data_IF_681314055842
#
_entry.id   IF_681314055842
#
_cell.length_a   1.000
_cell.length_b   1.000
_cell.length_c   1.000
_cell.angle_alpha   90.00
_cell.angle_beta   90.00
_cell.angle_gamma   90.00
#
_symmetry.space_group_name_H-M   'P 1'
#
loop_
_entity.id
_entity.type
_entity.pdbx_description
1 polymer ?
#
# COMPACT_ATOMS: atom_id res chain seq x y z
N UNK A 1 -7.99 -1.88 77.97
CA UNK A 1 -6.64 -1.79 77.90
C UNK A 1 -6.43 -1.58 76.29
N UNK A 2 -6.39 -0.86 75.57
CA UNK A 2 -6.74 -1.05 74.32
C UNK A 2 -4.88 -0.45 73.81
N UNK A 3 -4.49 -1.08 73.07
CA UNK A 3 -3.24 -1.13 72.36
C UNK A 3 -3.36 -0.03 71.05
N UNK A 4 -2.77 1.06 71.16
CA UNK A 4 -2.77 1.78 70.17
C UNK A 4 -1.20 1.37 69.19
N UNK A 5 -1.70 0.76 67.87
CA UNK A 5 -1.09 0.68 66.54
C UNK A 5 -0.65 1.95 65.74
N UNK A 6 0.56 2.50 65.86
CA UNK A 6 0.95 3.40 64.84
C UNK A 6 0.78 3.07 63.59
N UNK A 7 0.70 3.14 62.21
CA UNK A 7 0.75 3.14 60.86
C UNK A 7 1.36 4.45 59.76
N UNK A 8 2.61 4.24 60.43
CA UNK A 8 3.00 5.31 59.09
C UNK A 8 2.87 5.14 57.92
N UNK A 9 2.08 5.77 57.07
CA UNK A 9 2.34 6.18 55.33
C UNK A 9 3.30 7.01 54.93
N UNK A 10 4.34 5.99 54.26
CA UNK A 10 5.04 6.46 53.78
C UNK A 10 5.06 6.87 52.28
N UNK A 11 4.47 7.76 51.65
CA UNK A 11 4.21 8.51 50.28
C UNK A 11 4.97 8.78 49.70
N UNK A 12 6.06 7.69 48.66
CA UNK A 12 6.72 7.93 47.97
C UNK A 12 6.40 8.71 46.47
N UNK A 13 6.38 9.92 46.39
CA UNK A 13 6.64 10.99 45.36
C UNK A 13 7.06 10.41 44.03
N UNK A 14 6.15 9.40 42.74
CA UNK A 14 7.29 9.35 41.87
C UNK A 14 6.69 10.78 41.07
N UNK A 15 8.24 11.77 40.63
CA UNK A 15 7.66 12.42 39.62
C UNK A 15 8.20 12.34 38.68
N UNK A 16 7.43 11.94 37.72
CA UNK A 16 7.96 11.24 36.29
C UNK A 16 7.79 13.17 35.72
N UNK A 17 9.36 13.26 35.31
CA UNK A 17 9.69 14.07 34.76
C UNK A 17 9.34 13.82 33.45
N UNK A 18 8.58 14.67 32.75
CA UNK A 18 7.73 15.09 31.64
C UNK A 18 8.52 15.73 30.64
N UNK A 19 9.67 15.26 29.95
CA UNK A 19 10.06 16.06 29.41
C UNK A 19 9.53 16.22 28.06
N UNK A 20 8.80 18.20 27.95
CA UNK A 20 7.89 18.18 26.79
C UNK A 20 9.32 17.67 25.50
N UNK A 21 8.71 16.46 24.13
CA UNK A 21 8.97 16.53 23.34
C UNK A 21 9.00 17.78 22.53
N UNK A 22 10.19 18.25 22.54
CA UNK A 22 10.23 19.69 21.99
C UNK A 22 10.39 18.96 20.67
N UNK A 23 9.32 20.07 19.63
CA UNK A 23 8.99 19.94 18.44
C UNK A 23 10.93 20.53 17.83
N UNK A 24 11.13 19.58 17.26
CA UNK A 24 12.39 19.78 16.08
C UNK A 24 11.71 20.58 15.32
N UNK A 25 12.51 21.89 15.52
CA UNK A 25 12.31 22.80 14.53
C UNK A 25 12.55 22.23 12.77
N UNK A 26 11.95 21.86 12.42
CA UNK A 26 12.26 21.54 10.85
C UNK A 26 12.44 23.02 10.38
N UNK A 27 13.88 23.27 10.06
CA UNK A 27 14.67 24.43 9.67
C UNK A 27 15.53 23.54 8.17
N UNK A 28 15.04 23.86 7.01
CA UNK A 28 15.62 23.30 6.01
C UNK A 28 17.18 23.91 6.13
N UNK A 29 18.03 23.30 5.75
CA UNK A 29 19.59 23.50 5.78
C UNK A 29 19.72 25.25 4.87
N UNK A 30 18.76 25.56 3.70
CA UNK A 30 19.10 26.53 2.89
C UNK A 30 18.71 27.69 3.99
N UNK A 31 17.46 28.04 4.97
CA UNK A 31 16.85 28.52 5.90
C UNK A 31 15.40 28.89 4.91
N UNK A 32 14.89 28.03 4.18
CA UNK A 32 13.43 27.96 3.47
C UNK A 32 12.72 27.50 4.26
N UNK A 33 11.32 27.59 4.30
CA UNK A 33 10.37 26.52 5.12
C UNK A 33 10.61 24.83 4.21
N UNK A 34 10.45 24.26 5.09
CA UNK A 34 10.11 23.14 4.57
C UNK A 34 8.95 22.48 3.81
N UNK A 35 9.12 21.70 2.23
CA UNK A 35 7.46 21.71 1.82
C UNK A 35 6.59 20.95 2.64
N UNK A 36 5.69 20.88 2.71
CA UNK A 36 4.77 20.08 3.18
C UNK A 36 4.70 18.95 3.04
N UNK A 37 4.59 17.67 3.40
CA UNK A 37 4.02 16.34 3.23
C UNK A 37 2.19 16.17 2.71
N UNK A 38 1.99 15.93 1.53
CA UNK A 38 0.66 15.25 1.33
C UNK A 38 0.19 13.95 2.13
N UNK A 39 -1.19 13.92 2.50
CA UNK A 39 -1.86 13.28 3.43
C UNK A 39 -1.66 11.53 2.20
N UNK A 40 -0.88 10.77 3.54
CA UNK A 40 -0.81 9.48 3.00
C UNK A 40 0.79 9.40 2.27
N UNK A 41 1.50 10.06 2.34
CA UNK A 41 2.64 10.03 1.23
C UNK A 41 3.68 9.99 2.19
N UNK A 42 5.06 9.40 1.16
CA UNK A 42 6.24 9.45 1.80
C UNK A 42 7.43 10.48 1.11
N UNK A 43 7.89 11.03 1.24
CA UNK A 43 8.89 11.99 0.72
C UNK A 43 10.25 10.67 0.03
N UNK A 44 9.92 10.91 -1.70
CA UNK A 44 10.89 10.76 -2.35
C UNK A 44 12.20 11.83 -3.19
N UNK A 45 11.70 12.78 -2.76
CA UNK A 45 12.86 13.91 -3.35
C UNK A 45 12.39 15.38 -2.66
N UNK A 46 13.53 16.22 -2.66
CA UNK A 46 12.83 17.58 -2.13
C UNK A 46 11.62 17.74 -1.97
N UNK A 47 10.75 17.66 -3.10
CA UNK A 47 9.18 18.36 -3.69
C UNK A 47 8.73 17.00 -4.03
N UNK A 48 9.10 15.49 -4.26
CA UNK A 48 8.36 14.46 -4.95
C UNK A 48 7.89 13.33 -3.52
N UNK A 49 6.80 13.04 -3.56
CA UNK A 49 6.29 12.27 -2.97
C UNK A 49 5.92 11.32 -3.50
N UNK A 50 5.68 9.83 -2.34
CA UNK A 50 4.56 8.72 -3.49
C UNK A 50 4.22 7.95 -1.88
N UNK A 51 2.87 7.15 -2.42
CA UNK A 51 1.74 6.77 -1.80
C UNK A 51 2.48 5.93 -0.65
N UNK A 52 2.22 5.93 0.58
CA UNK A 52 2.72 4.35 1.06
C UNK A 52 2.21 3.28 0.85
N UNK A 53 0.65 2.99 0.23
CA UNK A 53 0.30 2.10 -0.13
C UNK A 53 -0.63 2.07 -1.31
N UNK A 54 -1.15 0.87 -2.25
CA UNK A 54 -1.96 0.89 -3.10
C UNK A 54 -3.07 1.48 -2.98
N UNK A 55 -3.60 2.39 -3.60
CA UNK A 55 -4.91 3.00 -3.46
C UNK A 55 -6.11 2.23 -3.39
N UNK A 56 -6.50 1.90 -2.21
CA UNK A 56 -7.67 0.92 -1.71
C UNK A 56 -9.37 1.31 -2.33
N UNK A 57 -9.69 0.55 -2.36
CA UNK A 57 -11.10 0.15 -2.50
C UNK A 57 -11.93 1.68 -1.44
N UNK A 58 -11.27 1.86 -0.57
CA UNK A 58 -12.11 3.10 0.21
C UNK A 58 -12.20 4.21 -0.12
N UNK A 59 -10.56 4.30 -0.89
CA UNK A 59 -10.46 5.63 -1.34
C UNK A 59 -11.06 5.76 -2.15
N UNK A 60 -11.24 5.17 -3.85
CA UNK A 60 -12.19 4.73 -4.52
C UNK A 60 -13.65 5.16 -4.86
N UNK A 61 -13.82 4.45 -3.47
CA UNK A 61 -15.68 4.85 -2.81
C UNK A 61 -15.96 6.28 -2.55
N UNK A 62 -14.78 6.83 -1.88
CA UNK A 62 -15.22 8.33 -1.57
C UNK A 62 -14.69 9.21 -2.86
N UNK A 63 -14.18 9.12 -3.56
CA UNK A 63 -14.19 9.19 -5.43
C UNK A 63 -15.45 8.94 -6.13
N UNK A 64 -15.69 8.07 -6.00
CA UNK A 64 -17.21 8.23 -6.67
C UNK A 64 -18.49 8.51 -5.89
N UNK A 65 -18.15 8.74 -4.67
CA UNK A 65 -19.13 9.37 -3.85
C UNK A 65 -18.80 11.68 -4.22
N UNK A 66 -18.13 11.30 -4.33
CA UNK A 66 -17.62 13.14 -4.79
C UNK A 66 -17.85 13.18 -6.17
N UNK A 67 -18.24 12.19 -7.31
CA UNK A 67 -18.51 12.26 -8.57
C UNK A 67 -19.54 12.00 -8.65
N UNK A 68 -20.36 11.44 -8.06
CA UNK A 68 -22.04 11.56 -7.73
C UNK A 68 -22.35 12.92 -7.27
N UNK A 69 -21.87 13.67 -6.34
CA UNK A 69 -22.05 14.63 -6.02
C UNK A 69 -22.12 15.71 -7.31
N UNK A 70 -21.14 15.91 -7.66
CA UNK A 70 -20.57 16.85 -8.91
C UNK A 70 -20.95 16.89 -9.87
N UNK A 71 -21.00 15.64 -10.75
CA UNK A 71 -20.70 15.23 -12.26
C UNK A 71 -22.07 14.62 -12.31
N UNK A 72 -21.96 14.16 -13.75
CA UNK A 72 -23.31 13.65 -14.69
C UNK A 72 -22.95 11.85 -13.87
N UNK A 73 -24.54 11.58 -13.81
CA UNK A 73 -24.88 10.57 -13.84
C UNK A 73 -23.71 8.72 -14.79
N UNK A 74 -23.73 9.77 -16.40
CA UNK A 74 -22.72 8.84 -17.30
C UNK A 74 -21.31 9.44 -16.65
N UNK A 75 -20.94 10.15 -16.40
CA UNK A 75 -19.50 10.48 -15.89
C UNK A 75 -19.39 9.11 -14.53
N UNK A 76 -20.16 9.21 -13.38
CA UNK A 76 -20.15 7.86 -12.53
C UNK A 76 -20.05 6.80 -12.75
N UNK A 77 -20.85 6.83 -13.94
CA UNK A 77 -21.27 4.68 -14.67
C UNK A 77 -19.64 5.05 -15.20
N UNK A 78 -19.05 5.71 -15.22
CA UNK A 78 -17.93 5.52 -16.17
C UNK A 78 -16.56 5.71 -15.24
N UNK A 79 -16.69 6.06 -14.29
CA UNK A 79 -16.01 5.95 -13.25
C UNK A 79 -16.24 3.96 -12.40
N UNK A 80 -17.05 3.87 -12.56
CA UNK A 80 -17.38 2.26 -12.20
C UNK A 80 -16.17 1.35 -12.26
N UNK A 81 -15.56 0.71 -11.26
CA UNK A 81 -14.59 -0.21 -11.39
C UNK A 81 -15.36 -1.47 -12.51
N UNK A 82 -14.72 -2.32 -13.20
CA UNK A 82 -15.21 -3.31 -14.38
C UNK A 82 -14.90 -4.64 -13.48
N UNK A 83 -16.21 -4.86 -13.11
CA UNK A 83 -16.52 -6.68 -12.01
C UNK A 83 -16.19 -7.24 -13.04
N UNK A 84 -16.35 -7.48 -14.74
CA UNK A 84 -16.03 -8.58 -15.63
C UNK A 84 -14.72 -9.33 -15.49
N UNK A 85 -13.34 -8.50 -14.58
CA UNK A 85 -11.95 -8.89 -14.69
C UNK A 85 -11.86 -10.30 -13.58
N UNK A 86 -13.07 -10.02 -12.98
CA UNK A 86 -12.85 -11.47 -11.67
C UNK A 86 -13.26 -12.41 -12.54
N UNK A 87 -14.18 -12.48 -13.98
CA UNK A 87 -14.85 -13.88 -14.36
C UNK A 87 -13.74 -14.82 -14.92
N UNK A 88 -12.77 -14.75 -15.24
CA UNK A 88 -11.46 -16.16 -15.26
C UNK A 88 -10.86 -16.22 -13.85
N UNK A 89 -11.14 -15.40 -12.94
CA UNK A 89 -10.73 -15.73 -11.48
C UNK A 89 -12.05 -16.60 -10.47
N UNK A 90 -12.72 -16.46 -10.96
CA UNK A 90 -14.62 -17.45 -10.77
C UNK A 90 -14.48 -19.02 -11.70
N UNK A 91 -13.72 -19.14 -11.98
CA UNK A 91 -13.11 -20.96 -11.87
C UNK A 91 -13.81 -21.44 -10.93
N UNK A 92 -14.53 -22.32 -10.88
CA UNK A 92 -15.30 -22.81 -9.32
C UNK A 92 -14.97 -23.05 -8.59
N UNK A 93 -15.66 -22.95 -7.41
CA UNK A 93 -14.51 -24.15 -5.89
C UNK A 93 -15.32 -25.01 -6.31
N UNK A 94 -15.19 -26.45 -5.87
CA UNK A 94 -15.25 -27.81 -6.05
C UNK A 94 -16.66 -28.43 -5.50
N UNK A 95 -17.66 -27.36 -4.75
CA UNK A 95 -18.62 -27.33 -4.81
C UNK A 95 -19.96 -25.88 -5.30
N UNK A 96 -19.32 -25.16 -6.77
CA UNK A 96 -19.77 -24.78 -7.25
C UNK A 96 -20.69 -25.57 -7.91
N UNK A 97 -22.20 -25.42 -8.69
CA UNK A 97 -23.23 -26.10 -9.50
C UNK A 97 -22.73 -25.46 -10.64
N UNK A 98 -22.40 -26.69 -11.82
CA UNK A 98 -22.05 -26.50 -12.66
C UNK A 98 -23.34 -25.52 -13.39
N UNK A 99 -22.51 -24.20 -13.76
CA UNK A 99 -23.40 -23.42 -14.60
C UNK A 99 -23.38 -22.50 -14.07
N UNK A 100 -23.91 -22.39 -12.10
CA UNK A 100 -23.60 -20.78 -11.87
C UNK A 100 -22.72 -20.28 -11.91
N UNK A 101 -22.90 -18.73 -12.28
CA UNK A 101 -21.99 -17.36 -12.13
C UNK A 101 -21.32 -16.93 -11.25
N UNK A 102 -20.43 -17.42 -10.47
CA UNK A 102 -19.85 -16.90 -9.38
C UNK A 102 -19.69 -15.12 -8.79
N UNK A 103 -20.25 -14.56 -8.99
CA UNK A 103 -20.41 -13.28 -8.79
C UNK A 103 -19.25 -13.10 -7.69
N UNK A 104 -18.08 -12.68 -8.22
CA UNK A 104 -17.27 -11.52 -7.24
C UNK A 104 -17.40 -10.46 -6.58
N UNK A 105 -17.78 -10.55 -5.59
CA UNK A 105 -18.42 -8.66 -5.01
C UNK A 105 -17.13 -7.68 -4.24
N UNK A 106 -16.47 -7.68 -5.23
CA UNK A 106 -14.95 -7.30 -4.54
C UNK A 106 -14.62 -6.17 -4.28
N UNK A 107 -15.30 -4.94 -5.03
CA UNK A 107 -15.74 -3.69 -4.84
C UNK A 107 -16.76 -3.42 -4.13
N UNK A 108 -17.63 -3.89 -3.99
CA UNK A 108 -18.75 -3.90 -3.52
C UNK A 108 -18.95 -4.37 -2.15
N UNK A 109 -18.10 -5.08 -1.53
CA UNK A 109 -17.92 -6.02 -0.26
C UNK A 109 -17.43 -5.52 0.41
N UNK A 110 -17.98 -4.72 2.00
CA UNK A 110 -16.80 -4.18 2.83
C UNK A 110 -15.90 -4.74 3.31
N UNK A 111 -15.59 -5.92 3.34
CA UNK A 111 -14.49 -6.61 3.88
C UNK A 111 -13.44 -6.59 2.47
N UNK A 112 -13.25 -6.08 1.70
CA UNK A 112 -12.33 -5.83 0.78
C UNK A 112 -12.00 -4.42 0.74
N UNK A 113 -12.48 -3.40 1.33
CA UNK A 113 -12.62 -1.80 1.81
C UNK A 113 -11.02 -1.72 1.40
N UNK A 114 -10.11 -2.03 2.29
CA UNK A 114 -8.68 -1.94 1.98
C UNK A 114 -8.15 -3.20 1.08
N UNK A 115 -8.91 -3.50 0.40
CA UNK A 115 -7.55 -4.12 -0.57
C UNK A 115 -7.53 -3.01 -1.81
N UNK A 116 -6.44 -3.05 -2.46
CA UNK A 116 -6.27 -2.26 -3.61
C UNK A 116 -7.27 -2.38 -4.53
N UNK A 117 -7.62 -1.18 -5.24
CA UNK A 117 -8.44 -1.11 -6.35
C UNK A 117 -7.39 -1.45 -7.84
N UNK A 118 -8.65 -2.11 -8.17
CA UNK A 118 -8.51 -2.79 -8.92
C UNK A 118 -10.13 -3.08 -10.37
N UNK A 119 -9.68 -3.67 -11.73
CA UNK A 119 -10.64 -3.56 -12.39
C UNK A 119 -10.93 -2.03 -12.98
N UNK A 120 -10.14 -1.23 -13.14
CA UNK A 120 -10.12 0.59 -13.56
C UNK A 120 -8.82 0.27 -14.97
N UNK A 121 -9.57 1.39 -15.45
CA UNK A 121 -8.47 1.49 -16.30
C UNK A 121 -7.33 2.58 -16.32
N UNK A 122 -6.70 2.99 -17.28
CA UNK A 122 -5.59 4.17 -17.34
C UNK A 122 -6.14 5.42 -17.19
N UNK A 123 -7.08 5.88 -17.94
CA UNK A 123 -8.08 7.44 -18.28
C UNK A 123 -8.73 7.25 -16.34
N UNK A 124 -9.17 6.17 -15.24
CA UNK A 124 -9.88 6.27 -14.56
C UNK A 124 -8.79 6.31 -13.20
N UNK A 125 -7.62 5.91 -13.58
CA UNK A 125 -7.06 6.23 -12.57
C UNK A 125 -6.21 7.52 -12.70
N UNK A 126 -5.82 8.28 -13.50
CA UNK A 126 -5.48 9.42 -14.24
C UNK A 126 -6.61 10.44 -13.73
N UNK A 127 -7.74 10.29 -14.02
CA UNK A 127 -8.62 11.34 -13.34
C UNK A 127 -9.03 11.12 -11.84
N UNK A 128 -8.41 9.94 -11.32
CA UNK A 128 -8.55 9.87 -9.45
C UNK A 128 -7.44 10.86 -9.20
N UNK A 129 -6.15 10.61 -9.74
CA UNK A 129 -5.23 11.73 -9.68
C UNK A 129 -5.69 13.22 -10.03
N UNK A 130 -6.20 13.28 -10.51
CA UNK A 130 -6.62 14.44 -10.72
C UNK A 130 -7.75 15.44 -9.93
N UNK A 131 -8.56 14.45 -9.54
CA UNK A 131 -9.37 14.41 -8.37
C UNK A 131 -8.87 14.93 -6.98
N UNK A 132 -7.83 14.27 -7.06
CA UNK A 132 -7.26 14.12 -5.66
C UNK A 132 -6.30 15.22 -5.36
N UNK A 133 -5.76 15.68 -6.43
CA UNK A 133 -5.33 16.86 -6.57
C UNK A 133 -6.16 18.25 -6.04
N UNK A 134 -7.14 18.32 -6.57
CA UNK A 134 -8.29 18.96 -6.24
C UNK A 134 -8.66 19.11 -4.84
N UNK A 135 -9.03 18.50 -4.52
CA UNK A 135 -9.57 17.78 -3.27
C UNK A 135 -8.24 18.15 -2.16
N UNK A 136 -7.13 17.88 -2.25
CA UNK A 136 -6.46 18.01 -1.40
C UNK A 136 -5.67 19.27 -1.12
N UNK A 137 -5.72 20.11 -2.63
CA UNK A 137 -5.53 21.81 -2.30
C UNK A 137 -6.45 22.29 -1.69
N UNK A 138 -7.73 22.05 -1.62
CA UNK A 138 -8.93 22.57 -1.40
C UNK A 138 -9.44 22.46 -0.11
N UNK A 139 -9.45 21.13 0.59
CA UNK A 139 -10.01 20.67 1.67
C UNK A 139 -8.41 20.29 2.85
N UNK A 140 -7.12 20.56 2.20
CA UNK A 140 -6.23 20.15 3.33
C UNK A 140 -4.96 21.70 3.23
N UNK A 141 -4.83 22.02 1.88
CA UNK A 141 -3.49 23.01 2.07
C UNK A 141 -4.29 24.04 2.32
N UNK A 142 -5.57 24.74 1.56
CA UNK A 142 -6.23 26.43 2.08
C UNK A 142 -7.00 25.79 3.31
N UNK A 143 -7.06 24.60 4.14
CA UNK A 143 -7.90 24.51 5.39
C UNK A 143 -7.52 25.42 6.30
N UNK A 144 -8.08 26.13 7.14
CA UNK A 144 -7.57 26.79 8.67
C UNK A 144 -6.35 26.12 9.31
N UNK A 145 -6.71 25.01 9.64
CA UNK A 145 -5.90 23.92 10.60
C UNK A 145 -4.43 23.89 9.66
N UNK A 146 -4.53 24.03 8.02
CA UNK A 146 -3.21 23.68 7.41
C UNK A 146 -2.53 24.94 7.73
N UNK A 147 -3.23 25.84 8.14
CA UNK A 147 -2.63 27.19 8.20
C UNK A 147 -2.14 27.70 8.99
N UNK A 148 -2.84 27.39 10.46
CA UNK A 148 -2.22 27.37 11.65
C UNK A 148 -1.05 25.90 12.07
N UNK A 149 -1.36 24.83 11.52
CA UNK A 149 -0.40 24.20 11.16
C UNK A 149 1.12 24.66 10.36
N UNK A 150 0.72 25.31 9.53
CA UNK A 150 1.91 25.44 9.06
C UNK A 150 2.04 27.41 8.49
N UNK A 151 2.22 28.20 10.40
CA UNK A 151 2.64 29.72 9.97
C UNK A 151 3.90 30.06 9.24
N UNK A 152 4.65 29.42 9.29
CA UNK A 152 5.84 29.50 8.39
C UNK A 152 5.74 29.65 6.91
N UNK A 153 4.34 29.11 6.17
CA UNK A 153 4.01 29.55 4.72
C UNK A 153 3.57 30.20 4.20
N UNK A 154 2.60 30.95 5.39
CA UNK A 154 1.56 31.92 5.28
C UNK A 154 2.00 32.86 3.92
N UNK A 155 3.37 33.04 3.39
CA UNK A 155 4.45 34.10 2.64
C UNK A 155 4.12 33.22 1.34
N UNK A 156 4.05 31.79 1.57
CA UNK A 156 4.09 31.11 -0.08
C UNK A 156 2.40 30.64 -0.53
N UNK A 157 2.36 30.65 -1.64
CA UNK A 157 1.32 29.12 -2.47
C UNK A 157 1.60 28.36 -2.75
N UNK A 158 1.49 27.18 -1.85
CA UNK A 158 1.95 25.68 -1.91
C UNK A 158 0.52 25.51 -2.77
N UNK A 159 0.78 24.13 -3.45
CA UNK A 159 0.15 23.43 -4.18
C UNK A 159 0.94 21.83 -4.06
N UNK A 160 -0.36 21.25 -4.59
CA UNK A 160 0.06 19.47 -4.89
C UNK A 160 -0.46 19.19 -5.74
N UNK A 161 0.27 18.53 -6.63
CA UNK A 161 -0.30 17.41 -8.33
C UNK A 161 0.06 16.21 -8.28
N UNK A 162 -1.57 15.24 -8.08
CA UNK A 162 -1.00 13.99 -7.81
C UNK A 162 -1.00 13.28 -9.36
N UNK A 163 -0.06 12.45 -9.59
CA UNK A 163 -0.27 11.97 -11.10
C UNK A 163 0.46 10.37 -10.77
N UNK A 164 0.12 9.34 -11.72
CA UNK A 164 0.50 8.36 -11.91
C UNK A 164 2.47 8.41 -11.58
N UNK A 165 3.47 8.01 -11.43
CA UNK A 165 4.39 7.39 -11.15
C UNK A 165 5.00 6.82 -12.54
N UNK A 166 6.10 7.99 -12.79
CA UNK A 166 7.34 7.25 -14.09
C UNK A 166 8.01 6.13 -13.92
N UNK A 167 8.23 5.07 -14.25
CA UNK A 167 8.58 4.04 -14.16
C UNK A 167 10.60 4.36 -13.63
N UNK A 168 10.85 5.88 -13.74
CA UNK A 168 11.92 5.95 -13.38
C UNK A 168 11.81 6.11 -11.61
N UNK A 169 10.50 6.92 -11.67
CA UNK A 169 10.24 7.25 -10.02
C UNK A 169 9.67 6.01 -9.42
N UNK A 170 9.45 5.00 -9.81
CA UNK A 170 9.05 3.65 -9.27
C UNK A 170 9.92 2.87 -9.09
N UNK A 171 10.73 3.06 -10.13
CA UNK A 171 12.29 2.10 -9.46
C UNK A 171 13.23 2.86 -8.64
N UNK A 172 12.92 4.30 -8.30
CA UNK A 172 13.68 4.86 -7.15
C UNK A 172 13.20 4.91 -5.78
N UNK A 173 11.43 4.81 -6.09
CA UNK A 173 10.48 4.76 -4.75
C UNK A 173 10.89 2.75 -4.42
N UNK A 174 10.99 1.87 -4.87
CA UNK A 174 10.79 0.64 -4.84
C UNK A 174 12.71 0.12 -3.95
N UNK A 175 13.23 0.96 -4.72
CA UNK A 175 15.14 0.47 -4.49
C UNK A 175 15.55 0.98 -3.26
N UNK A 176 14.77 2.20 -2.61
CA UNK A 176 14.85 3.18 -0.98
C UNK A 176 16.24 3.15 -0.72
N UNK A 177 16.94 3.87 0.28
CA UNK A 177 18.36 3.75 0.91
C UNK A 177 18.89 2.23 0.75
N UNK A 178 19.77 2.13 0.75
CA UNK A 178 20.29 1.07 0.67
C UNK A 178 20.11 -0.50 0.08
N UNK A 179 18.94 -0.74 -0.53
CA UNK A 179 18.66 -1.79 -1.15
C UNK A 179 20.15 -1.94 -2.49
N UNK A 180 20.73 -3.29 -2.14
CA UNK A 180 21.39 -3.91 -2.98
C UNK A 180 21.54 -5.03 -4.19
N UNK A 181 20.84 -5.01 -5.28
CA UNK A 181 20.25 -5.99 -5.86
C UNK A 181 18.96 -5.80 -6.34
N UNK A 182 18.83 -6.46 -7.49
CA UNK A 182 16.98 -6.39 -8.15
C UNK A 182 16.29 -7.48 -7.88
N UNK A 183 16.38 -8.24 -6.60
CA UNK A 183 15.29 -9.45 -6.55
C UNK A 183 14.37 -9.03 -5.58
N UNK A 184 13.37 -8.99 -5.61
CA UNK A 184 12.18 -8.85 -4.38
C UNK A 184 12.52 -8.94 -2.74
N UNK A 185 13.58 -9.76 -2.60
CA UNK A 185 13.97 -10.19 -1.17
C UNK A 185 15.08 -8.96 -0.89
N UNK A 186 15.41 -8.22 -1.71
CA UNK A 186 16.34 -7.17 -1.47
C UNK A 186 15.62 -5.72 -1.71
N UNK A 187 14.65 -5.56 -2.19
CA UNK A 187 13.72 -4.55 -2.43
C UNK A 187 12.69 -4.34 -1.03
N UNK A 188 12.54 -5.68 -0.54
CA UNK A 188 11.54 -5.69 1.05
C UNK A 188 12.62 -6.20 1.79
N UNK A 189 12.98 -5.61 2.96
CA UNK A 189 13.85 -6.48 4.26
C UNK A 189 12.85 -6.79 4.79
N UNK A 190 13.28 -8.24 5.18
CA UNK A 190 12.39 -8.77 6.17
C UNK A 190 12.73 -7.89 7.52
N UNK A 191 11.89 -7.44 8.20
CA UNK A 191 11.77 -6.59 9.63
C UNK A 191 13.22 -6.90 10.30
N UNK A 192 13.97 -5.64 10.33
CA UNK A 192 15.12 -5.40 11.08
C UNK A 192 14.79 -6.14 12.17
N UNK A 193 15.56 -7.72 12.94
CA UNK A 193 15.25 -7.76 14.67
C UNK A 193 14.71 -8.42 13.97
N UNK A 194 13.42 -8.57 13.60
CA UNK A 194 12.57 -9.72 13.52
C UNK A 194 12.75 -11.30 13.27
N UNK A 195 12.52 -12.01 14.56
CA UNK A 195 12.86 -13.56 14.47
C UNK A 195 12.07 -13.92 13.47
N UNK A 196 12.02 -14.29 12.37
CA UNK A 196 11.76 -15.30 11.68
C UNK A 196 11.42 -16.46 12.25
N UNK A 197 9.85 -16.68 12.26
CA UNK A 197 9.09 -18.05 12.61
C UNK A 197 8.60 -18.99 11.72
N UNK A 198 9.29 -20.00 11.31
CA UNK A 198 8.53 -21.17 10.19
C UNK A 198 6.74 -21.14 10.88
N UNK A 199 6.14 -21.04 9.89
CA UNK A 199 4.56 -21.57 10.18
C UNK A 199 4.21 -22.79 10.67
N UNK A 200 3.35 -22.87 11.28
CA UNK A 200 2.44 -23.93 11.73
C UNK A 200 1.95 -24.75 11.05
N UNK A 201 2.25 -25.75 10.47
CA UNK A 201 1.68 -26.02 9.16
C UNK A 201 0.35 -26.81 9.46
N UNK A 202 -0.18 -27.11 10.56
CA UNK A 202 -1.32 -27.62 11.34
C UNK A 202 -2.77 -26.21 11.79
N UNK A 203 -2.23 -25.09 11.14
CA UNK A 203 -2.80 -24.08 11.05
C UNK A 203 -3.33 -23.15 9.74
N UNK A 204 -2.31 -23.88 8.63
CA UNK A 204 -2.52 -23.62 7.28
C UNK A 204 -3.36 -24.21 6.90
N UNK A 205 -4.41 -24.21 6.41
CA UNK A 205 -5.39 -24.80 5.84
C UNK A 205 -4.90 -25.81 4.33
N UNK A 206 -5.02 -26.82 4.28
CA UNK A 206 -4.52 -27.28 2.78
C UNK A 206 -2.98 -27.27 2.58
N UNK A 207 -2.03 -26.48 3.54
CA UNK A 207 -0.71 -26.89 3.64
C UNK A 207 -0.02 -27.94 3.52
N UNK A 208 -0.49 -28.82 4.47
CA UNK A 208 -0.13 -30.21 4.80
C UNK A 208 -0.14 -31.13 3.17
N UNK A 209 -1.06 -31.16 2.89
CA UNK A 209 -1.53 -32.00 1.86
C UNK A 209 -0.67 -31.41 0.37
N UNK A 210 -0.58 -29.94 0.45
CA UNK A 210 0.40 -29.50 -0.80
C UNK A 210 1.58 -29.84 -0.61
N UNK A 211 2.43 -29.51 0.34
CA UNK A 211 3.67 -30.15 1.04
C UNK A 211 3.70 -31.33 0.55
N UNK A 212 3.06 -32.78 0.47
CA UNK A 212 2.94 -33.37 0.04
C UNK A 212 3.30 -34.13 -1.18
N UNK A 213 2.07 -33.14 -1.90
CA UNK A 213 1.92 -33.21 -3.09
C UNK A 213 3.39 -32.63 -4.24
N UNK A 214 4.15 -31.59 -3.31
CA UNK A 214 5.22 -31.07 -3.84
C UNK A 214 6.12 -31.44 -3.21
N UNK A 215 6.11 -33.13 -2.68
CA UNK A 215 7.48 -33.83 -1.80
C UNK A 215 8.43 -32.82 -0.97
N UNK A 216 7.68 -32.45 -0.06
CA UNK A 216 8.72 -31.46 0.65
C UNK A 216 8.60 -32.13 1.71
N UNK A 217 9.43 -32.20 2.41
CA UNK A 217 9.57 -32.85 4.03
C UNK A 217 8.58 -32.42 5.28
N UNK A 218 8.01 -33.58 5.69
CA UNK A 218 6.96 -32.86 7.00
C UNK A 218 7.87 -31.73 7.76
N UNK A 219 9.25 -32.41 8.26
CA UNK A 219 10.07 -31.53 9.06
C UNK A 219 10.75 -30.56 8.28
N UNK A 220 10.38 -30.09 7.31
CA UNK A 220 10.71 -28.52 6.63
C UNK A 220 10.67 -27.58 7.24
N UNK A 221 11.32 -26.50 7.93
CA UNK A 221 11.17 -25.20 8.24
C UNK A 221 10.26 -24.35 6.92
N UNK A 222 9.23 -24.01 7.07
CA UNK A 222 8.54 -23.67 5.81
C UNK A 222 8.29 -21.83 6.14
N UNK A 223 8.41 -20.75 5.78
CA UNK A 223 8.23 -19.53 6.21
C UNK A 223 7.00 -18.68 4.99
N UNK A 224 6.30 -18.06 5.22
CA UNK A 224 5.92 -17.19 4.43
C UNK A 224 6.69 -16.51 3.46
N UNK A 225 6.22 -15.88 2.58
CA UNK A 225 7.18 -14.70 1.86
C UNK A 225 6.61 -13.45 2.50
N UNK A 226 7.43 -12.30 2.24
CA UNK A 226 7.40 -10.93 2.34
C UNK A 226 6.42 -10.38 1.42
N UNK A 227 6.06 -10.76 0.66
CA UNK A 227 5.32 -10.53 -0.33
C UNK A 227 4.37 -11.03 -0.93
N UNK A 228 3.15 -10.41 -1.74
CA UNK A 228 2.20 -11.40 -2.41
C UNK A 228 2.40 -11.76 -4.02
N UNK A 229 2.84 -12.61 -4.33
CA UNK A 229 3.25 -13.22 -5.24
C UNK A 229 2.54 -14.32 -5.59
N UNK A 230 2.58 -15.28 -6.93
CA UNK A 230 2.19 -16.37 -7.02
C UNK A 230 2.78 -17.34 -6.22
N UNK A 231 3.86 -17.22 -6.09
CA UNK A 231 4.43 -18.20 -4.79
C UNK A 231 4.09 -17.71 -3.26
N UNK A 232 3.73 -18.29 -2.09
CA UNK A 232 3.19 -17.89 -0.93
C UNK A 232 4.30 -18.49 -0.05
N UNK A 233 4.88 -19.39 0.15
CA UNK A 233 5.95 -19.69 1.12
C UNK A 233 7.37 -20.05 0.30
N UNK A 234 8.86 -20.32 0.75
CA UNK A 234 9.71 -20.62 0.87
C UNK A 234 10.41 -21.79 1.81
N UNK A 235 11.43 -22.62 1.87
CA UNK A 235 11.84 -23.58 2.47
C UNK A 235 13.07 -22.52 2.89
N UNK A 236 14.02 -22.90 4.24
CA UNK A 236 15.06 -22.48 4.71
C UNK A 236 15.87 -23.52 4.36
N UNK A 237 15.70 -24.12 3.87
CA UNK A 237 17.23 -25.04 3.58
C UNK A 237 17.65 -25.12 2.09
N UNK A 238 16.60 -24.28 1.14
CA UNK A 238 16.92 -24.33 -0.27
C UNK A 238 16.69 -22.96 -0.72
N UNK A 239 15.89 -22.02 -0.33
CA UNK A 239 15.29 -21.12 -0.23
C UNK A 239 14.00 -20.64 -1.48
N UNK A 240 14.21 -22.05 -1.70
CA UNK A 240 13.24 -22.14 -2.96
C UNK A 240 11.57 -21.78 -3.05
N UNK A 241 11.25 -21.06 -3.64
CA UNK A 241 9.65 -20.42 -3.28
C UNK A 241 8.65 -21.53 -4.07
N UNK A 242 7.26 -21.62 -3.56
CA UNK A 242 6.85 -22.63 -3.86
C UNK A 242 5.20 -21.76 -3.52
N UNK A 243 3.91 -22.10 -4.33
CA UNK A 243 2.47 -21.62 -3.82
C UNK A 243 1.97 -23.09 -3.46
N UNK A 244 0.83 -22.78 -2.24
CA UNK A 244 0.38 -23.91 -2.03
C UNK A 244 -0.98 -22.57 -2.14
N UNK A 245 -1.84 -23.12 -2.97
CA UNK A 245 -3.64 -22.50 -2.56
C UNK A 245 -4.27 -22.87 -1.54
N UNK A 246 -4.22 -21.79 -0.44
CA UNK A 246 -5.29 -22.02 1.04
C UNK A 246 -6.39 -22.23 0.74
N UNK A 247 -7.29 -22.36 -0.54
CA UNK A 247 -8.68 -22.98 -0.88
C UNK A 247 -9.24 -22.36 -2.37
N UNK A 248 -9.64 -23.21 -2.58
CA UNK A 248 -10.48 -22.68 -3.89
C UNK A 248 -11.16 -21.54 -3.37
N UNK A 249 -11.07 -20.55 -4.61
CA UNK A 249 -12.26 -19.53 -4.46
C UNK A 249 -11.41 -18.18 -3.29
N UNK A 250 -10.37 -18.57 -2.86
CA UNK A 250 -9.67 -17.23 -2.66
C UNK A 250 -9.52 -15.98 -3.34
N UNK A 251 -9.85 -15.23 -3.69
CA UNK A 251 -8.74 -13.97 -4.51
C UNK A 251 -7.81 -13.59 -4.02
N UNK A 252 -6.70 -13.50 -4.72
CA UNK A 252 -5.29 -13.49 -4.61
C UNK A 252 -4.39 -11.77 -4.10
N UNK A 253 -5.76 -10.91 -3.86
CA UNK A 253 -5.06 -9.65 -3.33
C UNK A 253 -5.58 -9.87 -2.02
N UNK A 254 -4.64 -8.63 -0.71
CA UNK A 254 -4.65 -8.83 0.22
C UNK A 254 -4.87 -7.38 0.56
N UNK A 255 -5.19 -7.46 2.05
CA UNK A 255 -5.08 -5.79 2.37
C UNK A 255 -3.70 -5.09 2.28
N UNK A 256 -3.64 -3.55 1.96
CA UNK A 256 -2.56 -2.98 1.37
C UNK A 256 -1.61 -2.77 2.60
N UNK A 257 -1.73 -2.55 3.57
CA UNK A 257 -0.04 -3.01 4.73
C UNK A 257 -0.42 -4.69 4.89
N UNK A 258 -0.54 -5.49 4.18
CA UNK A 258 -0.63 -6.85 4.78
C UNK A 258 1.21 -7.36 5.09
N UNK A 259 2.14 -6.92 3.92
CA UNK A 259 3.17 -7.05 4.19
C UNK A 259 4.23 -6.35 4.41
N UNK A 260 5.38 -6.63 5.54
CA UNK A 260 6.37 -5.67 5.52
C UNK A 260 6.46 -4.46 4.73
N UNK A 261 6.80 -3.27 5.01
CA UNK A 261 7.33 -2.51 3.91
C UNK A 261 8.64 -2.10 3.52
N UNK A 262 8.79 -1.49 2.31
CA UNK A 262 10.27 -1.20 2.21
C UNK A 262 11.22 -0.77 2.97
N UNK A 263 12.62 -0.42 2.24
CA UNK A 263 13.62 0.16 3.40
C UNK A 263 12.62 2.15 3.08
N UNK A 264 11.90 2.42 2.50
CA UNK A 264 11.35 3.68 2.60
C UNK A 264 10.14 3.94 3.07
N UNK A 265 9.64 2.55 3.44
CA UNK A 265 8.67 2.53 4.34
C UNK A 265 7.45 2.04 3.16
N UNK A 266 7.02 2.11 2.36
CA UNK A 266 5.82 1.42 1.21
C UNK A 266 5.95 0.23 1.23
N UNK A 267 4.71 0.25 1.75
CA UNK A 267 3.82 -1.23 1.23
C UNK A 267 3.52 -1.77 0.01
N UNK A 268 3.85 -3.11 -0.32
CA UNK A 268 3.46 -3.97 -1.37
C UNK A 268 3.67 -3.31 -3.19
N UNK A 269 5.30 -2.74 -2.65
CA UNK A 269 5.54 -2.06 -3.53
C UNK A 269 6.21 -3.87 -4.44
N UNK A 270 6.09 -4.25 -4.04
CA UNK A 270 6.37 -5.91 -4.40
C UNK A 270 5.21 -6.75 -4.53
N UNK A 271 4.39 -7.19 -5.35
CA UNK A 271 2.99 -8.13 -5.67
C UNK A 271 1.74 -7.33 -5.18
N UNK A 272 1.03 -8.13 -4.49
CA UNK A 272 0.02 -7.59 -4.81
C UNK A 272 -0.79 -6.64 -5.86
N UNK A 273 -1.24 -5.72 -5.98
CA UNK A 273 -1.53 -5.40 -6.96
C UNK A 273 -0.39 -4.87 -8.03
N UNK A 274 -0.08 -4.92 -9.54
CA UNK A 274 0.85 -4.60 -10.05
C UNK A 274 -0.08 -2.48 -10.40
N UNK A 275 1.69 -1.86 -10.43
CA UNK A 275 0.56 -0.98 -10.39
C UNK A 275 1.14 0.15 -11.98
N UNK A 276 0.16 0.77 -11.76
CA UNK A 276 0.23 1.59 -13.09
C UNK A 276 1.12 2.27 -13.43
N UNK A 277 1.56 2.97 -14.49
CA UNK A 277 3.00 4.31 -14.38
C UNK A 277 2.39 5.42 -15.35
N UNK A 278 2.99 6.35 -15.63
CA UNK A 278 2.93 7.44 -16.27
C UNK A 278 3.03 6.71 -17.92
N UNK A 279 3.36 5.82 -17.90
CA UNK A 279 3.70 4.95 -19.34
C UNK A 279 1.77 4.38 -19.58
N UNK A 280 1.23 4.87 -20.25
CA UNK A 280 -0.12 3.83 -20.88
C UNK A 280 0.32 2.80 -21.32
N UNK A 281 -0.19 1.49 -20.46
CA UNK A 281 -0.15 0.21 -20.62
C UNK A 281 1.18 -0.46 -20.10
N UNK A 282 1.77 0.07 -19.17
CA UNK A 282 3.27 -0.27 -18.91
C UNK A 282 2.65 0.17 -16.83
N UNK A 283 3.05 -1.67 -16.57
CA UNK A 283 3.24 -1.44 -15.17
C UNK A 283 3.99 -2.13 -14.28
N UNK A 284 4.27 -2.32 -13.29
CA UNK A 284 5.67 -2.32 -12.12
C UNK A 284 4.92 -3.20 -10.76
N UNK A 285 6.12 -3.52 -10.13
CA UNK A 285 5.99 -4.39 -9.15
C UNK A 285 5.63 -5.65 -8.88
N UNK A 286 5.10 -5.90 -10.21
CA UNK A 286 4.17 -7.69 -10.65
C UNK A 286 3.22 -7.60 -9.23
N UNK A 287 2.58 -8.96 -9.36
CA UNK A 287 1.05 -9.26 -8.62
C UNK A 287 1.09 -10.40 -8.11
N UNK A 288 0.15 -10.50 -7.37
CA UNK A 288 0.00 -12.17 -6.75
C UNK A 288 -0.08 -13.32 -7.93
N UNK A 289 -0.52 -12.90 -9.18
CA UNK A 289 0.17 -13.93 -10.37
C UNK A 289 0.96 -13.89 -11.12
N UNK A 290 1.99 -12.97 -10.84
CA UNK A 290 3.50 -13.09 -11.01
C UNK A 290 4.72 -14.25 -10.16
N UNK A 291 4.99 -14.76 -10.76
CA UNK A 291 5.96 -15.91 -10.42
C UNK A 291 7.30 -14.55 -9.54
N UNK A 292 7.87 -15.11 -8.44
CA UNK A 292 8.94 -14.79 -7.59
C UNK A 292 10.28 -14.76 -8.32
N UNK A 293 10.23 -15.85 -8.89
CA UNK A 293 11.59 -16.02 -9.60
C UNK A 293 11.68 -15.57 -11.33
N UNK A 294 10.32 -15.09 -12.08
CA UNK A 294 10.29 -14.32 -12.68
C UNK A 294 10.35 -12.81 -12.82
N UNK A 295 10.56 -12.73 -11.22
CA UNK A 295 9.78 -10.94 -10.78
C UNK A 295 10.96 -10.34 -11.25
N UNK A 296 11.61 -9.08 -12.78
CA UNK A 296 12.34 -8.22 -12.35
C UNK A 296 11.94 -6.99 -11.74
N UNK A 297 12.22 -6.02 -10.93
CA UNK A 297 11.24 -4.61 -10.98
C UNK A 297 11.77 -3.57 -11.74
N UNK A 298 12.81 -4.38 -12.92
CA UNK A 298 13.66 -2.85 -14.23
C UNK A 298 12.52 -3.45 -15.18
N UNK A 299 11.58 -4.70 -15.09
CA UNK A 299 10.93 -5.29 -16.07
C UNK A 299 9.60 -4.77 -16.33
N UNK A 300 8.77 -4.81 -17.95
CA UNK A 300 7.60 -3.78 -17.51
C UNK A 300 6.66 -5.22 -17.52
N UNK A 301 5.64 -4.95 -17.05
CA UNK A 301 4.34 -5.79 -16.99
C UNK A 301 3.18 -5.03 -18.13
N UNK A 302 3.28 -5.50 -18.95
CA UNK A 302 2.04 -4.64 -20.10
C UNK A 302 0.97 -4.80 -19.95
N UNK A 303 0.38 -4.16 -20.01
CA UNK A 303 -1.49 -4.35 -19.77
C UNK A 303 -2.41 -3.31 -21.18
N UNK A 304 -3.56 -4.38 -21.04
CA UNK A 304 -4.44 -3.38 -22.45
C UNK A 304 -5.42 -3.02 -22.09
N UNK A 305 -6.08 -3.14 -20.71
CA UNK A 305 -7.37 -2.66 -20.21
C UNK A 305 -7.20 -3.01 -19.13
N UNK A 306 -8.42 -2.69 -17.99
CA UNK A 306 -8.66 -3.11 -16.53
C UNK A 306 -8.58 -4.98 -16.76
N UNK A 307 -7.64 -4.95 -15.29
CA UNK A 307 -7.22 -6.12 -15.18
C UNK A 307 -7.65 -6.75 -13.13
N UNK A 308 -7.93 -8.07 -13.21
CA UNK A 308 -7.96 -8.45 -11.56
C UNK A 308 -7.05 -8.22 -10.72
N UNK A 309 -5.22 -7.71 -11.56
CA UNK A 309 -4.51 -7.87 -10.92
C UNK A 309 -3.64 -6.48 -11.11
N UNK A 310 -4.39 -5.74 -11.62
CA UNK A 310 -3.77 -4.51 -11.84
C UNK A 310 -4.18 -2.79 -11.13
N UNK A 311 -3.99 -2.73 -10.68
CA UNK A 311 -4.08 -1.17 -9.58
C UNK A 311 -2.93 -0.36 -9.54
N UNK A 312 -2.85 0.58 -8.82
CA UNK A 312 -2.18 1.64 -8.85
C UNK A 312 -1.87 2.27 -7.55
N UNK A 313 -1.12 3.25 -6.98
CA UNK A 313 -0.66 4.48 -6.70
C UNK A 313 0.09 5.77 -6.83
N UNK A 314 -0.16 7.08 -6.09
CA UNK A 314 0.20 8.15 -7.14
C UNK A 314 1.42 8.43 -6.18
N UNK A 315 1.82 9.45 -7.46
CA UNK A 315 3.03 10.52 -6.63
C UNK A 315 2.59 11.54 -6.69
N UNK A 316 3.17 12.25 -5.78
CA UNK A 316 2.77 14.05 -5.42
C UNK A 316 3.88 14.81 -6.18
N UNK A 317 4.10 15.82 -6.65
CA UNK A 317 4.60 16.86 -6.59
C UNK A 317 4.12 18.21 -6.09
N UNK A 318 4.86 18.80 -5.05
CA UNK A 318 4.54 20.11 -4.09
C UNK A 318 5.19 21.31 -4.66
N UNK A 319 4.27 22.10 -5.17
CA UNK A 319 4.63 23.07 -5.76
C UNK A 319 4.99 24.04 -4.26
N UNK A 320 5.77 25.21 -4.00
CA UNK A 320 5.86 26.75 -3.13
C UNK A 320 6.45 27.72 -3.65
N UNK A 321 5.69 28.55 -4.21
CA UNK A 321 6.03 29.76 -4.87
C UNK A 321 6.24 30.75 -3.51
N UNK A 322 7.05 32.04 -3.49
CA UNK A 322 6.88 33.07 -2.92
C UNK A 322 5.90 34.08 -3.59
N UNK A 323 4.60 34.55 -2.42
CA UNK A 323 3.49 35.02 -2.80
C UNK A 323 4.37 36.62 -3.58
N UNK A 324 4.28 37.17 -4.29
CA UNK A 324 5.04 38.67 -4.99
C UNK A 324 3.99 39.70 -3.84
N UNK A 325 5.45 40.26 -3.38
CA UNK A 325 5.00 41.71 -2.11
C UNK A 325 3.54 42.19 -3.09
N UNK A 326 2.76 42.35 -2.31
CA UNK A 326 1.69 43.25 -2.39
C UNK A 326 2.20 44.80 -2.24
#
# INVERSE_FOLDING_TARGET
>A
MTFRISVCFVLALWLAVVWPVQAQKNQSATGLPVVPEPPGTIRLAENLFIDESEVANIHWLEYLQQVRLDSSETYYRSQLPDSTVWKAVAAAPPTAVAGAPTVIMYFRYPGFRYFPVVGISYEQAVAYCKWRSAVVNKSVLESADFQKKHPELRGYDVSVEYRLPTEAEWLQAAAGPGASGSGPANLVPGRPNAKLRPVSVRKEAGLDSCLAALRIAPSAAIYKLPYNLAENYYTAETGQAFACTARPGQLGLEYVYVNPPNYLGLYNIIGNAAEMTAAKGVAKGGSYKTSVNELKPEARQLYRGPQSWLGFRCVATVRMVRKASQ
#
